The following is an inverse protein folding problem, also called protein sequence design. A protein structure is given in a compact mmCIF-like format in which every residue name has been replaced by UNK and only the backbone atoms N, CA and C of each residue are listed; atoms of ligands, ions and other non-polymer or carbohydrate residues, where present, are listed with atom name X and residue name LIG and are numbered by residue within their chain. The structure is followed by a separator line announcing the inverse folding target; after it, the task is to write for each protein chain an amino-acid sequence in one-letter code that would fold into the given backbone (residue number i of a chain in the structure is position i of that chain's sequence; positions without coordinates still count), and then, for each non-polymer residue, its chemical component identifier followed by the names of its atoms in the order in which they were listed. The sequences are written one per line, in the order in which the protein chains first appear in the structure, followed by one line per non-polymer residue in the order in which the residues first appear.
data_IF_005718021288
#
_entry.id   IF_005718021288
#
_cell.length_a   1.000
_cell.length_b   1.000
_cell.length_c   1.000
_cell.angle_alpha   90.00
_cell.angle_beta   90.00
_cell.angle_gamma   90.00
#
_symmetry.space_group_name_H-M   'P 1'
#
loop_
_entity.id
_entity.type
_entity.pdbx_description
1 polymer ?
#
# COMPACT_ATOMS: atom_id res chain seq x y z
N UNK A 1 32.92 6.02 -2.33
CA UNK A 1 31.64 6.27 -3.79
C UNK A 1 30.82 5.77 -3.93
N UNK A 2 30.60 4.21 -3.91
CA UNK A 2 28.86 3.91 -3.61
C UNK A 2 28.57 3.37 -2.25
N UNK A 3 28.66 3.87 -1.64
CA UNK A 3 28.10 3.90 -0.01
C UNK A 3 26.85 5.75 -0.16
N UNK A 4 27.73 6.48 -1.31
CA UNK A 4 26.98 7.66 -1.33
C UNK A 4 25.66 7.83 -2.26
N UNK A 5 26.21 6.42 -3.58
CA UNK A 5 24.94 5.96 -4.37
C UNK A 5 24.10 5.15 -4.02
N UNK A 6 24.57 4.36 -2.93
CA UNK A 6 23.41 3.42 -2.05
C UNK A 6 22.54 4.11 -1.19
N UNK A 7 23.04 4.96 -0.89
CA UNK A 7 22.14 5.71 0.32
C UNK A 7 20.99 6.76 -0.58
N UNK A 8 21.20 7.08 -1.61
CA UNK A 8 20.74 8.00 -2.49
C UNK A 8 19.39 6.76 -3.32
N UNK A 9 20.00 5.95 -3.14
CA UNK A 9 19.12 4.77 -4.09
C UNK A 9 17.91 4.62 -2.84
N UNK A 10 19.03 4.57 -1.91
CA UNK A 10 17.44 4.06 -0.88
C UNK A 10 16.34 5.02 -0.49
N UNK A 11 17.01 6.30 -0.61
CA UNK A 11 15.81 7.68 -0.85
C UNK A 11 14.95 7.63 -1.79
N UNK A 12 15.68 7.55 -2.84
CA UNK A 12 14.01 7.49 -3.85
C UNK A 12 13.72 5.93 -3.79
N UNK A 13 13.88 4.83 -3.30
CA UNK A 13 13.10 3.78 -2.99
C UNK A 13 11.69 4.08 -2.19
N UNK A 14 12.45 4.76 -1.35
CA UNK A 14 11.32 5.07 -0.16
C UNK A 14 10.26 6.15 -0.39
N UNK A 15 10.68 7.23 -0.88
CA UNK A 15 10.00 8.23 -1.71
C UNK A 15 8.97 7.52 -3.15
N UNK A 16 9.42 6.58 -3.61
CA UNK A 16 8.44 6.11 -4.47
C UNK A 16 7.64 4.85 -4.40
N UNK A 17 8.01 4.21 -2.97
CA UNK A 17 7.01 3.43 -2.05
C UNK A 17 6.16 4.36 -1.45
N UNK A 18 6.54 5.55 -0.93
CA UNK A 18 5.26 6.43 -0.63
C UNK A 18 4.42 7.04 -1.33
N UNK A 19 5.01 7.14 -2.28
CA UNK A 19 4.18 7.94 -3.07
C UNK A 19 2.67 6.81 -3.95
N UNK A 20 3.57 5.52 -3.91
CA UNK A 20 2.63 4.41 -4.59
C UNK A 20 1.82 4.15 -3.14
N UNK A 21 2.37 3.87 -2.05
CA UNK A 21 1.42 3.90 -0.71
C UNK A 21 -0.12 4.68 -0.87
N UNK A 22 0.65 5.97 -1.24
CA UNK A 22 -0.71 6.88 -1.19
C UNK A 22 -1.41 6.99 -2.39
N UNK A 23 -1.11 6.35 -3.61
CA UNK A 23 -1.82 5.97 -4.56
C UNK A 23 -3.27 5.02 -3.71
N UNK A 24 -2.19 3.63 -3.81
CA UNK A 24 -2.96 2.60 -3.33
C UNK A 24 -4.27 2.85 -2.36
N UNK A 25 -3.95 3.74 -1.44
CA UNK A 25 -4.47 4.87 -0.17
C UNK A 25 -5.96 5.47 -1.19
N UNK A 26 -5.27 6.01 -2.11
CA UNK A 26 -7.13 6.94 -2.23
C UNK A 26 -7.93 6.27 -3.62
N UNK A 27 -7.03 4.85 -3.96
CA UNK A 27 -7.82 4.10 -4.87
C UNK A 27 -9.04 3.41 -3.77
N UNK A 28 -8.91 3.05 -2.54
CA UNK A 28 -9.60 2.42 -1.63
C UNK A 28 -10.75 3.21 -1.65
N UNK A 29 -11.60 3.06 -2.44
CA UNK A 29 -12.97 3.63 -2.14
C UNK A 29 -14.10 2.68 -1.73
N UNK A 30 -14.42 2.17 -0.66
CA UNK A 30 -14.91 1.40 0.27
C UNK A 30 -15.95 1.51 1.29
N UNK A 31 -16.90 1.95 1.32
CA UNK A 31 -17.51 2.57 2.41
C UNK A 31 -17.29 1.20 3.70
N UNK A 32 -16.62 2.14 4.78
CA UNK A 32 -16.26 1.50 6.34
C UNK A 32 -15.15 0.39 6.65
N UNK A 33 -14.67 1.35 5.43
CA UNK A 33 -12.99 0.97 5.63
C UNK A 33 -12.05 2.05 5.70
N UNK A 34 -11.51 2.28 7.30
CA UNK A 34 -10.09 2.96 7.21
C UNK A 34 -9.01 2.30 6.02
N UNK A 35 -8.31 3.85 5.88
CA UNK A 35 -7.07 3.57 4.95
C UNK A 35 -5.94 4.66 5.96
N UNK A 36 -4.94 3.91 6.15
CA UNK A 36 -4.06 4.72 6.89
C UNK A 36 -2.15 4.32 5.73
N UNK A 37 -1.93 5.14 5.74
CA UNK A 37 -0.26 4.99 4.88
C UNK A 37 1.01 4.74 6.09
N UNK A 38 1.23 4.25 6.18
CA UNK A 38 2.53 4.15 7.16
C UNK A 38 3.82 3.88 6.49
N UNK A 39 5.21 4.39 7.17
CA UNK A 39 6.70 4.03 6.78
C UNK A 39 6.44 2.70 5.95
N UNK A 40 5.88 1.51 6.12
CA UNK A 40 6.13 0.20 5.93
C UNK A 40 5.25 -0.25 4.96
N UNK A 41 3.85 0.84 4.61
CA UNK A 41 3.23 0.29 3.86
C UNK A 41 1.91 1.19 3.45
N UNK A 42 0.71 0.40 3.35
CA UNK A 42 -1.44 0.47 3.51
C UNK A 42 -1.41 -0.07 4.88
N UNK A 43 -1.87 0.39 5.73
CA UNK A 43 -3.01 -0.57 6.46
C UNK A 43 -4.26 -0.28 6.01
N UNK A 44 -5.07 -1.26 6.14
CA UNK A 44 -6.48 -1.22 5.94
C UNK A 44 -7.15 -2.14 7.08
N UNK A 45 -8.08 -1.45 7.88
CA UNK A 45 -9.36 -1.38 9.01
C UNK A 45 -10.29 -1.73 8.00
N UNK A 46 -11.16 -2.47 8.99
CA UNK A 46 -12.73 -2.25 9.00
C UNK A 46 -13.74 -3.41 9.39
N UNK A 47 -15.08 -3.31 9.66
CA UNK A 47 -15.48 -4.28 9.82
C UNK A 47 -15.56 -5.78 8.95
N UNK A 48 -15.55 -6.73 9.22
CA UNK A 48 -15.87 -7.84 7.38
C UNK A 48 -15.20 -7.68 6.81
N UNK A 49 -13.99 -6.90 6.88
CA UNK A 49 -13.01 -6.89 5.81
C UNK A 49 -12.55 -8.34 5.29
N UNK A 50 -11.78 -9.01 6.15
CA UNK A 50 -11.49 -10.33 5.98
C UNK A 50 -12.71 -11.19 4.81
N UNK A 51 -13.40 -11.04 5.26
CA UNK A 51 -14.84 -11.32 4.28
C UNK A 51 -14.82 -10.70 3.06
N UNK A 52 -14.42 -9.34 2.86
CA UNK A 52 -14.55 -8.85 1.98
C UNK A 52 -13.52 -9.22 0.85
N UNK A 53 -11.81 -9.35 1.41
CA UNK A 53 -10.93 -9.82 1.07
C UNK A 53 -11.43 -10.57 -0.06
N UNK A 54 -11.92 -12.24 0.69
CA UNK A 54 -12.23 -12.99 0.10
C UNK A 54 -13.14 -12.79 -1.61
N UNK A 55 -14.26 -12.50 -0.80
CA UNK A 55 -15.76 -12.17 -1.38
C UNK A 55 -16.20 -11.20 -2.51
N UNK A 56 -14.99 -9.94 -2.63
CA UNK A 56 -15.00 -8.70 -3.31
C UNK A 56 -13.94 -9.01 -4.47
N UNK A 57 -14.39 -8.91 -5.69
CA UNK A 57 -13.26 -9.10 -7.21
C UNK A 57 -12.02 -7.41 -6.69
N UNK A 58 -13.21 -6.66 -6.21
CA UNK A 58 -12.41 -5.58 -6.06
C UNK A 58 -10.85 -5.30 -5.20
N UNK A 59 -11.10 -6.28 -4.66
CA UNK A 59 -9.98 -6.81 -3.25
C UNK A 59 -8.76 -7.64 -4.39
N UNK A 60 -8.77 -8.51 -5.49
CA UNK A 60 -7.71 -9.14 -5.88
C UNK A 60 -6.69 -8.32 -6.28
N UNK A 61 -7.10 -7.23 -6.96
CA UNK A 61 -6.41 -6.89 -7.54
C UNK A 61 -4.69 -6.41 -5.69
N UNK A 62 -5.19 -5.91 -5.04
CA UNK A 62 -4.36 -6.13 -4.18
C UNK A 62 -3.99 -6.83 -3.61
N UNK A 63 -4.44 -7.86 -3.95
CA UNK A 63 -3.79 -9.35 -3.71
C UNK A 63 -2.67 -10.00 -4.72
N UNK A 64 -2.53 -9.19 -5.77
CA UNK A 64 -1.49 -9.14 -7.07
C UNK A 64 -0.30 -8.12 -6.69
N UNK A 65 -0.87 -7.35 -5.64
CA UNK A 65 0.68 -6.45 -5.36
C UNK A 65 1.62 -7.39 -4.02
N UNK A 66 1.02 -7.86 -3.38
CA UNK A 66 1.61 -8.89 -2.49
C UNK A 66 2.69 -10.39 -3.05
N UNK A 67 2.53 -10.09 -4.39
CA UNK A 67 3.61 -11.20 -5.07
C UNK A 67 4.53 -10.72 -5.80
#
# INVERSE_FOLDING_TARGET
MFERLEARGQVLAREAARAEAKRIAGSVDVPGIGVEVTDDGVVLTGRGLWRRWINDARWRWIAGWAA
#
